data_IF_075936172158
#
_entry.id   IF_075936172158
#
_cell.length_a   1.000
_cell.length_b   1.000
_cell.length_c   1.000
_cell.angle_alpha   90.00
_cell.angle_beta   90.00
_cell.angle_gamma   90.00
#
_symmetry.space_group_name_H-M   'P 1'
#
loop_
_entity.id
_entity.type
_entity.pdbx_description
1 polymer ?
#
# COMPACT_ATOMS: atom_id res chain seq x y z
N UNK A 1 3.14 -20.96 10.24
CA UNK A 1 2.82 -20.10 10.97
C UNK A 1 3.29 -19.35 12.07
N UNK A 2 4.24 -20.07 12.49
CA UNK A 2 4.97 -20.21 13.91
C UNK A 2 6.29 -19.22 13.55
N UNK A 3 6.91 -18.90 12.08
CA UNK A 3 7.85 -18.74 11.22
C UNK A 3 8.13 -16.61 11.14
N UNK A 4 6.77 -16.68 11.20
CA UNK A 4 6.04 -14.97 10.82
C UNK A 4 5.67 -14.81 12.28
N UNK A 5 5.54 -14.92 13.30
CA UNK A 5 5.91 -14.71 14.74
C UNK A 5 7.04 -14.62 15.57
N UNK A 6 7.72 -15.68 15.22
CA UNK A 6 9.20 -15.21 15.16
C UNK A 6 10.05 -14.03 15.09
N UNK A 7 9.65 -13.39 13.49
CA UNK A 7 10.14 -12.07 13.09
C UNK A 7 10.08 -11.10 13.47
N UNK A 8 9.10 -10.93 14.44
CA UNK A 8 8.43 -10.13 15.58
C UNK A 8 9.15 -9.60 16.53
N UNK A 9 10.10 -10.40 16.96
CA UNK A 9 11.00 -10.47 18.41
C UNK A 9 12.60 -10.19 18.23
N UNK A 10 12.86 -9.81 17.27
CA UNK A 10 13.74 -9.19 17.16
C UNK A 10 14.46 -7.86 16.75
N UNK A 11 13.45 -7.26 17.25
CA UNK A 11 14.09 -5.73 17.34
C UNK A 11 15.09 -5.26 18.33
N UNK A 12 16.45 -5.59 17.93
CA UNK A 12 17.57 -4.92 18.78
C UNK A 12 17.22 -3.00 18.97
N UNK A 13 17.42 -3.08 20.29
CA UNK A 13 17.08 -1.80 20.52
C UNK A 13 18.15 -0.57 20.12
N UNK A 14 17.44 0.22 19.47
CA UNK A 14 17.98 1.00 18.69
C UNK A 14 18.02 1.25 17.04
N UNK A 15 17.70 0.28 16.69
CA UNK A 15 17.66 0.48 14.87
C UNK A 15 16.00 0.63 14.73
N UNK A 16 15.77 1.56 13.92
CA UNK A 16 14.38 1.58 13.52
C UNK A 16 13.73 0.58 12.63
N UNK A 17 13.16 -0.50 12.62
CA UNK A 17 13.24 -1.83 11.76
C UNK A 17 12.56 -0.65 10.36
N UNK A 18 13.48 -1.75 9.29
CA UNK A 18 12.79 -1.05 7.59
C UNK A 18 11.43 -1.41 7.51
N UNK A 19 10.62 0.11 7.18
CA UNK A 19 8.94 -0.18 7.03
C UNK A 19 8.91 -1.30 5.50
N UNK A 20 10.08 -1.72 5.07
CA UNK A 20 9.89 -2.45 3.95
C UNK A 20 11.02 -2.95 3.73
N UNK A 21 11.23 -4.51 3.12
CA UNK A 21 12.53 -4.72 2.51
C UNK A 21 12.89 -4.67 1.38
N UNK A 22 12.05 -3.81 0.65
CA UNK A 22 12.43 -2.75 -0.52
C UNK A 22 12.52 -1.46 -0.33
N UNK A 23 13.62 -0.95 -0.94
CA UNK A 23 13.48 0.50 -1.22
C UNK A 23 12.63 1.60 -1.64
N UNK A 24 11.79 2.11 -0.77
CA UNK A 24 11.16 2.97 -1.34
C UNK A 24 11.31 4.21 -1.82
N UNK A 25 10.74 4.89 -2.75
CA UNK A 25 11.31 6.07 -3.14
C UNK A 25 10.60 7.36 -2.65
N UNK A 26 11.13 8.12 -1.82
CA UNK A 26 10.13 9.17 -1.51
C UNK A 26 9.92 10.09 -2.16
N UNK A 27 9.09 10.95 -1.84
CA UNK A 27 8.06 12.15 -2.29
C UNK A 27 9.49 12.97 -3.42
N UNK A 28 10.00 13.59 -2.49
CA UNK A 28 11.52 14.35 -2.58
C UNK A 28 11.77 13.29 -4.00
N UNK A 29 12.01 12.43 -4.11
CA UNK A 29 13.45 11.62 -5.07
C UNK A 29 12.28 10.99 -6.56
N UNK A 30 10.89 11.35 -6.15
CA UNK A 30 10.49 10.72 -7.45
C UNK A 30 10.04 11.81 -8.49
N UNK A 31 10.76 11.55 -9.44
CA UNK A 31 10.73 12.02 -11.35
C UNK A 31 10.21 11.41 -12.04
N UNK A 32 9.91 11.96 -12.91
CA UNK A 32 8.64 11.57 -14.36
C UNK A 32 7.20 10.75 -13.95
N UNK A 33 7.51 9.35 -14.23
CA UNK A 33 6.16 8.95 -13.94
C UNK A 33 5.65 8.73 -12.56
N UNK A 34 6.65 8.76 -11.88
CA UNK A 34 6.40 8.39 -10.55
C UNK A 34 6.06 9.90 -9.76
N UNK A 35 6.56 10.62 -10.01
CA UNK A 35 6.05 11.81 -9.70
C UNK A 35 4.38 12.36 -9.79
N UNK A 36 4.02 11.66 -11.23
CA UNK A 36 2.85 11.81 -11.35
C UNK A 36 1.67 11.22 -10.83
N UNK A 37 2.54 9.79 -10.30
CA UNK A 37 1.66 8.85 -9.27
C UNK A 37 1.45 9.06 -7.97
N UNK A 38 2.36 10.14 -7.43
CA UNK A 38 2.18 10.28 -6.28
C UNK A 38 1.71 11.62 -6.02
N UNK A 39 1.43 12.52 -7.57
CA UNK A 39 0.41 13.57 -7.19
C UNK A 39 -0.87 13.41 -7.68
N UNK A 40 -1.13 12.23 -7.81
CA UNK A 40 -2.47 11.33 -7.85
C UNK A 40 -2.99 11.07 -6.60
N UNK A 41 -2.05 10.52 -5.86
CA UNK A 41 -2.22 10.17 -4.19
C UNK A 41 -2.68 11.03 -3.72
N UNK A 42 -1.68 11.76 -3.50
CA UNK A 42 -1.65 13.10 -2.81
C UNK A 42 -3.03 13.95 -3.16
N UNK A 43 -3.45 14.08 -4.12
CA UNK A 43 -5.01 14.46 -4.41
C UNK A 43 -6.04 13.84 -3.81
N UNK A 44 -6.10 12.24 -4.01
CA UNK A 44 -6.91 11.62 -3.38
C UNK A 44 -6.32 11.45 -1.77
N UNK A 45 -5.83 10.82 -1.40
CA UNK A 45 -5.65 10.71 0.09
C UNK A 45 -4.66 12.20 0.78
N UNK A 46 -4.43 12.65 0.24
CA UNK A 46 -3.75 14.02 1.63
C UNK A 46 -2.00 13.49 1.63
N UNK A 47 -1.61 12.39 1.11
CA UNK A 47 -0.53 11.77 1.57
C UNK A 47 0.22 10.79 0.98
N UNK A 48 1.38 10.02 0.28
CA UNK A 48 1.24 9.06 -0.41
C UNK A 48 1.83 7.89 0.80
N UNK A 49 1.04 7.14 0.92
CA UNK A 49 0.96 5.98 2.09
C UNK A 49 1.95 4.75 1.15
N UNK A 50 2.91 4.48 2.40
CA UNK A 50 3.64 3.49 2.24
C UNK A 50 3.65 1.81 1.08
N UNK A 51 2.43 1.55 0.93
CA UNK A 51 2.28 0.63 0.21
C UNK A 51 1.94 0.87 -1.26
N UNK A 52 1.80 2.46 -0.93
CA UNK A 52 1.54 2.70 -2.72
C UNK A 52 3.44 3.16 -3.31
N UNK A 53 4.00 3.74 -1.91
CA UNK A 53 5.51 3.67 -2.11
C UNK A 53 6.55 2.14 -2.28
N UNK A 54 5.81 0.53 -1.93
CA UNK A 54 6.16 -0.31 -1.79
C UNK A 54 6.32 -0.31 -3.71
N UNK A 55 5.54 -0.12 -4.60
CA UNK A 55 5.67 -0.10 -5.83
C UNK A 55 6.57 0.76 -6.59
N UNK A 56 6.95 1.77 -5.89
CA UNK A 56 7.89 3.12 -6.25
C UNK A 56 9.30 2.42 -7.55
N UNK A 57 9.59 1.20 -7.47
CA UNK A 57 10.23 0.97 -7.88
C UNK A 57 10.06 0.52 -9.64
N UNK A 58 8.68 0.34 -9.82
CA UNK A 58 8.05 0.22 -11.12
C UNK A 58 6.77 0.79 -10.68
N UNK A 59 7.02 2.32 -11.55
CA UNK A 59 6.16 3.74 -11.73
C UNK A 59 5.02 2.36 -12.85
N UNK A 60 5.34 1.70 -13.57
CA UNK A 60 4.00 1.05 -14.29
C UNK A 60 3.51 0.36 -14.05
N UNK A 61 4.21 -0.70 -13.32
CA UNK A 61 3.37 -1.29 -12.25
C UNK A 61 2.36 -0.48 -11.30
N UNK A 62 2.82 0.47 -10.67
CA UNK A 62 2.10 1.59 -9.35
C UNK A 62 0.64 1.76 -10.30
N UNK A 63 1.29 2.30 -11.34
CA UNK A 63 -0.10 2.91 -12.16
C UNK A 63 -1.51 1.21 -12.43
N UNK A 64 -0.86 0.44 -12.78
CA UNK A 64 -1.69 -0.55 -12.95
C UNK A 64 -2.59 -1.28 -12.14
N UNK A 65 -1.69 -1.27 -10.85
CA UNK A 65 -1.78 -1.92 -9.67
C UNK A 65 -3.39 -0.85 -9.34
N UNK A 66 -3.09 0.47 -9.30
CA UNK A 66 -3.80 1.41 -8.91
C UNK A 66 -4.94 1.67 -9.56
N UNK A 67 -5.01 1.54 -10.93
CA UNK A 67 -6.27 1.32 -11.77
C UNK A 67 -7.15 -0.20 -11.41
N UNK A 68 -6.28 -1.11 -10.54
CA UNK A 68 -7.47 -2.41 -10.16
C UNK A 68 -7.62 -1.95 -8.99
N UNK A 69 -7.54 -1.25 -8.12
CA UNK A 69 -7.91 -1.19 -7.00
C UNK A 69 -9.02 -0.17 -7.52
N UNK A 70 -8.83 0.88 -8.01
CA UNK A 70 -10.31 1.50 -8.32
C UNK A 70 -11.38 1.00 -9.26
N UNK A 71 -10.82 0.18 -10.08
CA UNK A 71 -11.94 -0.57 -10.72
C UNK A 71 -12.74 -1.46 -9.24
N UNK A 72 -11.81 -2.24 -8.75
CA UNK A 72 -12.82 -3.19 -7.40
C UNK A 72 -13.27 -2.01 -6.98
N UNK A 73 -12.51 -1.00 -6.19
CA UNK A 73 -13.59 -0.57 -4.90
C UNK A 73 -14.81 0.44 -5.66
N UNK A 74 -14.62 0.94 -6.66
CA UNK A 74 -14.98 2.10 -7.31
C UNK A 74 -15.94 1.94 -8.39
N UNK A 75 -15.40 0.55 -9.48
CA UNK A 75 -15.73 0.29 -10.56
C UNK A 75 -17.42 -0.06 -9.91
N UNK A 76 -18.16 -0.69 -11.70
CA UNK A 76 -19.46 -0.59 -11.46
C UNK A 76 -19.17 -2.04 -10.81
N UNK A 77 -20.24 -2.71 -10.18
CA UNK A 77 -20.76 -3.86 -9.60
C UNK A 77 -21.98 -3.69 -9.04
N UNK A 78 -22.47 -5.21 -8.51
CA UNK A 78 -23.41 -6.19 -7.59
C UNK A 78 -23.49 -5.57 -6.63
N UNK A 79 -22.26 -5.32 -5.68
CA UNK A 79 -21.71 -5.28 -4.29
C UNK A 79 -21.97 -3.49 -4.62
N UNK A 80 -22.35 -3.33 -3.28
CA UNK A 80 -22.07 -1.91 -2.79
C UNK A 80 -20.91 -1.50 -2.25
N UNK A 81 -20.94 -0.34 -2.13
CA UNK A 81 -19.66 0.43 -1.46
C UNK A 81 -18.76 -0.17 -0.38
N UNK A 82 -20.10 -0.23 0.57
CA UNK A 82 -20.25 -0.40 2.00
C UNK A 82 -19.61 -1.61 1.56
N UNK A 83 -20.75 -3.03 1.09
CA UNK A 83 -19.76 -4.14 1.30
C UNK A 83 -18.50 -4.45 0.68
N UNK A 84 -18.10 -4.32 -0.39
CA UNK A 84 -16.67 -3.95 -0.53
C UNK A 84 -15.75 -3.45 0.49
N UNK A 85 -16.12 -2.46 0.91
CA UNK A 85 -15.27 -1.77 1.99
C UNK A 85 -15.48 -3.25 3.76
N UNK A 86 -16.17 -3.20 3.75
CA UNK A 86 -16.14 -4.61 4.70
C UNK A 86 -15.83 -5.45 4.42
N UNK A 87 -15.45 -6.03 2.86
CA UNK A 87 -14.99 -7.25 2.68
C UNK A 87 -12.95 -7.03 2.99
N UNK A 88 -12.93 -5.78 2.15
CA UNK A 88 -11.51 -5.09 2.80
C UNK A 88 -11.40 -5.40 4.41
N UNK A 89 -11.69 -4.72 5.11
CA UNK A 89 -11.96 -4.73 6.67
C UNK A 89 -11.36 -6.29 7.09
N UNK A 90 -12.52 -7.25 6.94
CA UNK A 90 -12.45 -8.63 7.06
C UNK A 90 -11.45 -9.26 6.67
N UNK A 91 -10.58 -9.38 5.69
CA UNK A 91 -9.47 -9.61 5.12
C UNK A 91 -8.18 -8.89 5.72
N UNK A 92 -8.55 -7.53 6.10
CA UNK A 92 -7.39 -6.91 6.46
C UNK A 92 -7.13 -7.42 7.95
N UNK A 93 -8.42 -7.55 8.52
CA UNK A 93 -8.29 -8.21 10.34
C UNK A 93 -7.55 -9.09 10.12
N UNK A 94 -8.35 -10.34 8.80
CA UNK A 94 -8.06 -11.72 9.40
C UNK A 94 -6.37 -11.81 9.29
N UNK A 95 -5.93 -11.15 8.01
CA UNK A 95 -4.15 -11.02 7.79
C UNK A 95 -3.50 -10.50 9.21
N UNK A 96 -3.65 -9.99 10.29
CA UNK A 96 -3.45 -8.46 11.06
C UNK A 96 -2.36 -7.45 10.03
N UNK A 97 -3.29 -7.64 9.36
CA UNK A 97 -2.87 -5.60 8.24
C UNK A 97 -3.42 -4.71 9.11
N UNK A 98 -2.09 -3.59 9.06
CA UNK A 98 -1.94 -2.47 9.02
C UNK A 98 -3.00 -1.23 8.68
N UNK A 99 -3.57 -1.78 7.29
CA UNK A 99 -3.65 -1.23 6.10
C UNK A 99 -5.23 -1.39 6.35
#
# INVERSE_FOLDING_TARGET
MASVLQFRNKVECGTIPPVAYIRLIGEDEATGQLKVEYGAAIRRAGKVFNIVKAMSLRPGVLREAMALYRAIMFGPSELSRAERELLAVVVSCTNDCHY
#
